data_IF_580152354621
#
_entry.id   IF_580152354621
#
_cell.length_a   1.000
_cell.length_b   1.000
_cell.length_c   1.000
_cell.angle_alpha   90.00
_cell.angle_beta   90.00
_cell.angle_gamma   90.00
#
_symmetry.space_group_name_H-M   'P 1'
#
loop_
_entity.id
_entity.type
_entity.pdbx_description
1 polymer ?
#
# COMPACT_ATOMS: atom_id res chain seq x y z
N UNK A 1 -0.39 3.55 10.19
CA UNK A 1 1.04 3.80 10.22
C UNK A 1 1.25 4.30 9.30
N UNK A 2 2.28 5.56 8.97
CA UNK A 2 2.09 6.46 8.09
C UNK A 2 2.83 6.51 6.73
N UNK A 3 2.63 7.38 6.12
CA UNK A 3 3.73 7.16 4.38
C UNK A 3 5.03 7.94 5.16
N UNK A 4 6.07 6.98 4.48
CA UNK A 4 7.21 7.47 4.75
C UNK A 4 7.85 8.74 4.02
N UNK A 5 8.63 9.36 4.51
CA UNK A 5 9.12 10.89 4.43
C UNK A 5 9.33 10.94 2.55
N UNK A 6 9.88 9.59 2.05
CA UNK A 6 10.32 10.11 0.56
C UNK A 6 9.37 9.70 -0.17
N UNK A 7 8.33 8.71 0.15
CA UNK A 7 7.12 8.47 -0.20
C UNK A 7 5.71 9.75 -0.28
N UNK A 8 6.07 10.81 0.49
CA UNK A 8 5.18 11.51 1.04
C UNK A 8 5.79 12.74 0.29
N UNK A 9 7.16 12.76 -0.03
CA UNK A 9 7.62 14.06 -0.96
C UNK A 9 6.68 13.99 -2.42
N UNK A 10 6.78 13.00 -2.80
CA UNK A 10 6.27 12.53 -4.19
C UNK A 10 4.61 12.01 -3.96
N UNK A 11 4.00 12.43 -3.09
CA UNK A 11 2.54 11.61 -2.78
C UNK A 11 1.75 12.38 -3.98
N UNK A 12 1.83 13.56 -4.11
CA UNK A 12 0.72 14.41 -4.84
C UNK A 12 1.32 14.37 -6.68
N UNK A 13 2.19 13.56 -6.71
CA UNK A 13 2.90 13.48 -8.25
C UNK A 13 2.34 12.30 -8.80
N UNK A 14 2.44 11.39 -7.77
CA UNK A 14 1.84 10.07 -8.46
C UNK A 14 0.53 9.67 -8.93
N UNK A 15 -0.52 10.37 -8.88
CA UNK A 15 -1.42 10.38 -9.69
C UNK A 15 -1.61 10.77 -11.19
N UNK A 16 -0.57 11.69 -11.43
CA UNK A 16 0.16 12.89 -12.24
C UNK A 16 0.92 11.71 -13.50
N UNK A 17 1.56 10.71 -13.13
CA UNK A 17 2.09 9.71 -13.94
C UNK A 17 1.05 8.93 -14.77
N UNK A 18 1.97 8.78 -15.98
CA UNK A 18 0.93 7.44 -16.79
C UNK A 18 1.23 6.03 -16.60
N UNK A 19 0.51 5.73 -16.11
CA UNK A 19 0.89 4.00 -15.17
C UNK A 19 -0.48 3.47 -15.83
N UNK A 20 -1.40 3.62 -16.71
CA UNK A 20 -1.89 2.81 -17.27
C UNK A 20 -1.54 1.87 -18.11
N UNK A 21 -2.37 0.85 -17.77
CA UNK A 21 -1.89 -0.51 -17.84
C UNK A 21 -0.66 -1.35 -17.42
N UNK A 22 0.05 -0.52 -16.67
CA UNK A 22 1.83 -1.07 -16.38
C UNK A 22 1.29 -2.34 -15.33
N UNK A 23 2.25 -3.06 -15.12
CA UNK A 23 2.12 -4.08 -13.81
C UNK A 23 2.89 -3.78 -12.68
N UNK A 24 2.26 -3.46 -11.44
CA UNK A 24 2.67 -3.22 -10.30
C UNK A 24 2.67 -3.67 -9.29
N UNK A 25 3.45 -4.26 -8.43
CA UNK A 25 3.85 -5.09 -7.50
C UNK A 25 4.34 -4.05 -6.27
N UNK A 26 3.90 -4.42 -4.91
CA UNK A 26 3.75 -3.70 -3.88
C UNK A 26 4.71 -4.88 -2.70
N UNK A 27 5.43 -3.51 -2.01
CA UNK A 27 5.76 -4.18 -0.64
C UNK A 27 5.84 -3.36 0.33
N UNK A 28 5.82 -3.58 1.75
CA UNK A 28 6.13 -2.90 2.35
C UNK A 28 6.24 -3.57 3.85
N UNK A 29 7.33 -2.76 4.88
CA UNK A 29 7.64 -3.08 5.89
C UNK A 29 6.83 -2.13 7.05
N UNK A 30 6.26 -3.39 8.25
CA UNK A 30 5.88 -3.23 9.37
C UNK A 30 6.18 -3.98 10.41
N UNK A 31 5.30 -3.61 11.58
CA UNK A 31 5.67 -3.92 12.80
C UNK A 31 4.32 -4.07 13.31
N UNK A 32 3.59 -5.81 13.14
CA UNK A 32 2.62 -6.00 13.49
C UNK A 32 2.85 -6.86 15.35
N UNK A 33 3.03 -6.60 16.02
CA UNK A 33 3.59 -7.12 17.34
C UNK A 33 3.09 -5.46 18.12
N UNK A 34 3.94 -4.52 17.78
CA UNK A 34 3.87 -3.06 18.49
C UNK A 34 2.87 -2.23 17.90
N UNK A 35 2.36 -2.36 16.75
CA UNK A 35 1.95 -1.85 15.90
C UNK A 35 0.34 -2.68 14.69
N UNK A 36 -0.10 -3.42 15.16
CA UNK A 36 -1.13 -4.22 14.70
C UNK A 36 -1.86 -3.43 14.58
N UNK A 37 -2.42 -2.44 14.92
CA UNK A 37 -3.83 -1.48 14.66
C UNK A 37 -2.78 -0.75 13.31
N UNK A 38 -2.01 -0.34 13.21
CA UNK A 38 -1.29 0.44 11.90
C UNK A 38 -0.64 -0.43 11.32
N UNK A 39 -0.49 -1.85 11.21
CA UNK A 39 0.47 -2.62 10.24
C UNK A 39 0.27 -2.67 8.79
N UNK A 40 0.94 -2.18 7.97
CA UNK A 40 1.32 -1.99 6.77
C UNK A 40 0.19 -0.93 5.92
N UNK A 41 -0.59 -0.03 6.78
CA UNK A 41 -1.02 1.15 6.40
C UNK A 41 -0.94 1.86 5.51
N UNK A 42 0.69 2.11 5.41
CA UNK A 42 1.10 3.06 4.47
C UNK A 42 1.33 2.62 2.99
N UNK A 43 1.25 1.47 2.76
CA UNK A 43 0.64 0.37 1.60
C UNK A 43 -0.43 0.43 1.31
N UNK A 44 -1.16 0.03 2.06
CA UNK A 44 -2.62 0.59 1.61
C UNK A 44 -3.31 1.24 0.66
N UNK A 45 -2.38 2.93 1.91
CA UNK A 45 -2.93 4.14 1.33
C UNK A 45 -1.98 4.50 0.00
N UNK A 46 -1.30 3.65 -0.07
CA UNK A 46 -0.67 3.69 -1.33
C UNK A 46 -1.21 2.77 -2.57
N UNK A 47 -1.41 2.10 -2.38
CA UNK A 47 -2.49 0.86 -3.11
C UNK A 47 -3.63 1.68 -3.63
N UNK A 48 -4.54 2.48 -2.75
CA UNK A 48 -6.15 3.24 -2.88
C UNK A 48 -5.21 4.35 -3.41
N UNK A 49 -4.71 5.43 -3.62
CA UNK A 49 -3.95 6.12 -4.10
C UNK A 49 -3.21 6.14 -5.44
N UNK A 50 -3.00 5.13 -5.81
CA UNK A 50 -2.79 4.51 -7.66
C UNK A 50 -4.11 3.64 -7.87
N UNK A 51 -4.64 3.76 -7.57
CA UNK A 51 -5.58 2.70 -8.21
C UNK A 51 -6.49 3.55 -9.32
N UNK A 52 -6.42 4.87 -8.63
CA UNK A 52 -7.71 5.13 -9.97
C UNK A 52 -6.33 5.47 -11.54
N UNK A 53 -5.31 5.37 -11.19
CA UNK A 53 -4.12 5.41 -12.88
C UNK A 53 -4.27 4.54 -13.23
N UNK A 54 -4.81 3.39 -12.96
CA UNK A 54 -5.45 2.30 -14.60
C UNK A 54 -4.03 1.33 -14.10
N UNK A 55 -3.14 1.23 -13.12
CA UNK A 55 -2.46 -0.19 -12.77
C UNK A 55 -2.96 -1.39 -13.10
N UNK A 56 -2.13 -2.00 -13.37
CA UNK A 56 -2.61 -3.72 -12.85
C UNK A 56 -1.80 -4.10 -11.81
N UNK A 57 -2.50 -4.32 -10.82
CA UNK A 57 -1.92 -4.75 -9.59
C UNK A 57 -1.54 -6.12 -9.25
N UNK A 58 -0.47 -6.60 -9.25
CA UNK A 58 -0.11 -8.17 -9.26
C UNK A 58 0.56 -8.39 -7.91
N UNK A 59 0.51 -9.64 -7.58
CA UNK A 59 1.66 -10.24 -6.16
C UNK A 59 0.94 -9.81 -4.95
N UNK A 60 -0.73 -9.91 -4.83
CA UNK A 60 -1.35 -10.31 -3.68
C UNK A 60 -0.53 -11.08 -2.66
N UNK A 61 -0.98 -10.61 -1.65
CA UNK A 61 0.24 -11.92 -0.45
C UNK A 61 -1.48 -12.47 0.73
N UNK A 62 -1.08 -13.35 0.99
CA UNK A 62 -2.33 -14.33 1.84
C UNK A 62 -2.08 -13.18 3.00
N UNK A 63 -2.74 -13.47 4.21
CA UNK A 63 -2.77 -13.26 5.20
C UNK A 63 -2.62 -14.12 6.52
N UNK A 64 -1.91 -14.74 5.70
CA UNK A 64 -2.07 -16.54 6.66
C UNK A 64 -0.55 -16.25 7.37
N UNK A 65 -0.76 -16.54 8.94
CA UNK A 65 0.45 -16.03 9.62
C UNK A 65 0.93 -14.71 10.01
N UNK A 66 0.19 -14.03 9.49
CA UNK A 66 -0.28 -12.44 10.44
C UNK A 66 -1.40 -12.38 11.54
N UNK A 67 -1.21 -11.60 12.63
CA UNK A 67 -1.93 -11.05 13.22
C UNK A 67 -1.50 -9.56 13.29
N UNK A 68 -3.18 -8.73 13.17
CA UNK A 68 -3.32 -7.24 13.04
C UNK A 68 -4.45 -6.48 12.74
N UNK A 69 -5.32 -5.45 12.97
CA UNK A 69 -6.26 -4.90 13.55
C UNK A 69 -6.93 -3.99 12.64
N UNK A 70 -5.70 -3.66 11.53
CA UNK A 70 -5.55 -2.53 10.45
C UNK A 70 -6.84 -2.94 9.79
N UNK A 71 -7.86 -2.76 8.83
CA UNK A 71 -8.28 -2.76 7.74
C UNK A 71 -7.74 -2.75 6.38
N UNK A 72 -6.56 -1.54 6.37
CA UNK A 72 -5.75 -0.59 5.17
C UNK A 72 -5.67 -0.95 4.31
N UNK A 73 -4.27 -2.64 4.79
CA UNK A 73 -3.96 -3.43 3.71
C UNK A 73 -4.55 -4.53 3.12
N UNK A 74 -5.77 -4.42 3.14
CA UNK A 74 -6.42 -5.48 2.60
C UNK A 74 -7.37 -4.91 1.40
N UNK A 75 -7.70 -5.72 0.47
CA UNK A 75 -8.15 -5.32 -0.89
C UNK A 75 -9.31 -5.41 -1.21
N UNK A 76 -10.13 -6.32 -0.31
CA UNK A 76 -11.65 -6.62 0.08
C UNK A 76 -12.61 -5.78 0.76
#
# INVERSE_FOLDING_TARGET
>A
GEIQEDWLAIWETLPTLDLKDKLVAMYGMGDQIDYGEWFLDALGMLYHHLLPSGVKFIGFWPIEGYEFTSPKPLTD
#
